data_IF_590473405699
#
_entry.id   IF_590473405699
#
_cell.length_a   1.000
_cell.length_b   1.000
_cell.length_c   1.000
_cell.angle_alpha   90.00
_cell.angle_beta   90.00
_cell.angle_gamma   90.00
#
_symmetry.space_group_name_H-M   'P 1'
#
loop_
_entity.id
_entity.type
_entity.pdbx_description
1 polymer ?
#
# COMPACT_ATOMS: atom_id res chain seq x y z
N UNK A 1 6.04 -18.22 13.37
CA UNK A 1 6.37 -17.06 13.85
C UNK A 1 7.09 -16.17 14.39
N UNK A 2 8.06 -16.67 14.92
CA UNK A 2 8.88 -16.38 15.77
C UNK A 2 10.38 -15.80 14.68
N UNK A 3 10.39 -16.22 14.23
CA UNK A 3 11.59 -15.96 12.80
C UNK A 3 11.02 -14.62 12.11
N UNK A 4 9.35 -14.71 11.83
CA UNK A 4 9.28 -13.15 10.71
C UNK A 4 9.01 -12.05 12.02
N UNK A 5 8.54 -12.03 13.26
CA UNK A 5 9.38 -11.42 14.31
C UNK A 5 10.63 -10.63 14.68
N UNK A 6 11.94 -11.49 14.02
CA UNK A 6 13.43 -10.92 14.47
C UNK A 6 13.91 -10.40 12.64
N UNK A 7 13.23 -10.19 11.99
CA UNK A 7 13.12 -9.36 10.75
C UNK A 7 12.57 -8.08 10.70
N UNK A 8 12.76 -7.66 9.79
CA UNK A 8 12.05 -6.28 9.40
C UNK A 8 10.93 -6.70 8.25
N UNK A 9 9.51 -6.14 8.67
CA UNK A 9 8.86 -6.67 7.70
C UNK A 9 8.41 -5.93 6.58
N UNK A 10 7.92 -6.49 5.24
CA UNK A 10 7.86 -5.26 4.27
C UNK A 10 6.90 -6.58 3.35
N UNK A 11 5.26 -5.83 3.39
CA UNK A 11 4.10 -6.27 2.72
C UNK A 11 3.93 -6.31 0.72
N UNK A 12 4.08 -6.94 0.48
CA UNK A 12 3.49 -6.81 -0.77
C UNK A 12 2.07 -7.63 -1.18
N UNK A 13 0.87 -6.94 -1.76
CA UNK A 13 -0.14 -7.53 -2.04
C UNK A 13 -0.50 -7.38 -3.12
N UNK A 14 -0.44 -8.97 -3.59
CA UNK A 14 -1.28 -8.68 -5.43
C UNK A 14 -2.65 -9.01 -4.96
N UNK A 15 -2.96 -8.08 -6.76
CA UNK A 15 -4.49 -7.74 -6.71
C UNK A 15 -4.62 -8.41 -8.15
N UNK A 16 -5.74 -9.18 -8.20
CA UNK A 16 -5.94 -10.01 -9.08
C UNK A 16 -6.96 -9.21 -10.20
N UNK A 17 -7.11 -9.05 -11.33
CA UNK A 17 -7.20 -7.88 -12.13
C UNK A 17 -8.94 -8.04 -12.63
N UNK A 18 -9.05 -9.85 -12.85
CA UNK A 18 -10.37 -10.54 -13.20
C UNK A 18 -10.46 -12.04 -13.04
N UNK A 19 -11.31 -12.94 -12.64
CA UNK A 19 -11.24 -14.25 -12.86
C UNK A 19 -11.55 -15.11 -13.84
N UNK A 20 -11.70 -13.89 -15.22
CA UNK A 20 -11.27 -14.78 -16.41
C UNK A 20 -9.99 -14.84 -16.79
N UNK A 21 -9.12 -14.95 -16.20
CA UNK A 21 -7.66 -14.84 -16.45
C UNK A 21 -7.39 -13.70 -17.85
N UNK A 22 -7.87 -13.36 -17.92
CA UNK A 22 -8.15 -12.67 -19.72
C UNK A 22 -7.04 -10.64 -19.33
N UNK A 23 -6.14 -10.84 -20.13
CA UNK A 23 -4.70 -9.89 -20.01
C UNK A 23 -6.03 -8.53 -20.53
N UNK A 24 -5.28 -7.85 -20.02
CA UNK A 24 -6.05 -6.08 -20.25
C UNK A 24 -7.41 -6.16 -19.79
N UNK A 25 -8.14 -7.10 -19.60
CA UNK A 25 -9.79 -6.99 -18.42
C UNK A 25 -9.41 -6.31 -16.79
N UNK A 26 -9.98 -5.83 -16.36
CA UNK A 26 -10.47 -5.39 -15.11
C UNK A 26 -11.95 -5.24 -14.50
N UNK A 27 -11.70 -6.26 -13.86
CA UNK A 27 -13.33 -5.93 -12.80
C UNK A 27 -12.94 -5.14 -11.66
N UNK A 28 -13.65 -3.81 -11.95
CA UNK A 28 -13.81 -2.86 -10.72
C UNK A 28 -14.47 -3.42 -9.28
N UNK A 29 -15.29 -4.17 -9.42
CA UNK A 29 -15.57 -4.55 -8.06
C UNK A 29 -14.54 -5.54 -7.41
N UNK A 30 -14.53 -6.71 -7.70
CA UNK A 30 -13.29 -7.51 -7.65
C UNK A 30 -12.18 -6.94 -7.08
N UNK A 31 -11.98 -5.86 -8.19
CA UNK A 31 -10.34 -5.49 -7.37
C UNK A 31 -10.50 -4.32 -6.55
N UNK A 32 -12.04 -3.48 -6.20
CA UNK A 32 -12.03 -2.36 -4.73
C UNK A 32 -12.64 -3.76 -3.86
N UNK A 33 -12.97 -4.82 -3.48
CA UNK A 33 -13.51 -6.13 -2.78
C UNK A 33 -12.27 -6.34 -2.20
N UNK A 34 -10.72 -6.51 -3.00
CA UNK A 34 -9.41 -6.78 -2.41
C UNK A 34 -8.79 -6.06 -1.59
N UNK A 35 -8.97 -4.76 -2.45
CA UNK A 35 -8.29 -3.41 -1.75
C UNK A 35 -8.99 -3.50 -0.15
N UNK A 36 -9.95 -3.74 0.06
CA UNK A 36 -10.91 -3.37 1.20
C UNK A 36 -10.28 -4.69 2.21
N UNK A 37 -10.25 -5.82 1.65
CA UNK A 37 -10.57 -6.74 2.71
C UNK A 37 -8.90 -7.07 2.61
N UNK A 38 -7.62 -6.55 1.86
CA UNK A 38 -6.74 -6.99 1.90
C UNK A 38 -5.87 -6.18 2.76
N UNK A 39 -7.13 -5.03 3.43
CA UNK A 39 -6.26 -4.25 4.27
C UNK A 39 -5.35 -3.25 3.71
N UNK A 40 -5.30 -3.04 2.33
CA UNK A 40 -4.69 -1.78 1.70
C UNK A 40 -5.29 -0.53 1.63
N UNK A 41 -6.02 -0.35 1.55
CA UNK A 41 -7.32 1.02 2.05
C UNK A 41 -7.29 1.45 3.59
N UNK A 42 -7.19 0.46 4.64
CA UNK A 42 -7.02 0.33 5.81
C UNK A 42 -5.51 0.95 5.90
N UNK A 43 -4.61 0.31 5.58
CA UNK A 43 -3.09 0.51 5.51
C UNK A 43 -3.04 1.67 5.23
N UNK A 44 -3.18 2.59 4.34
CA UNK A 44 -3.02 3.78 3.85
C UNK A 44 -3.96 5.04 4.91
N UNK A 45 -5.12 4.48 5.38
CA UNK A 45 -5.70 5.20 6.46
C UNK A 45 -4.80 5.23 7.43
N UNK A 46 -4.33 4.58 8.03
CA UNK A 46 -3.41 4.10 9.08
C UNK A 46 -2.24 5.04 9.12
N UNK A 47 -1.49 4.81 8.27
CA UNK A 47 -0.52 5.69 7.22
C UNK A 47 -0.80 7.06 7.12
N UNK A 48 -1.66 7.56 7.23
CA UNK A 48 -2.49 9.13 6.73
C UNK A 48 -2.73 9.63 8.29
N UNK A 49 -2.86 8.98 9.51
CA UNK A 49 -3.88 9.44 10.51
C UNK A 49 -2.33 9.68 10.92
N UNK A 50 -0.74 8.97 11.10
CA UNK A 50 0.68 9.68 11.51
C UNK A 50 1.45 10.86 10.70
N UNK A 51 2.46 11.07 10.28
CA UNK A 51 3.31 11.43 9.41
C UNK A 51 3.81 10.57 8.52
N UNK A 52 3.01 10.64 6.98
CA UNK A 52 3.59 9.51 6.67
C UNK A 52 4.72 10.15 5.38
N UNK A 53 4.29 11.54 5.69
CA UNK A 53 5.39 12.83 4.78
C UNK A 53 6.61 12.78 5.53
N UNK A 54 7.57 12.46 5.35
CA UNK A 54 8.91 13.59 6.03
C UNK A 54 10.05 13.61 5.32
N UNK A 55 10.43 14.86 5.73
CA UNK A 55 11.40 15.58 4.66
C UNK A 55 12.53 16.07 5.65
N UNK A 56 13.80 15.40 4.90
CA UNK A 56 14.71 16.33 5.58
C UNK A 56 14.74 17.68 5.44
N UNK A 57 15.48 18.21 7.12
CA UNK A 57 15.18 20.08 6.65
C UNK A 57 15.76 20.52 5.60
N UNK A 58 17.33 20.37 5.44
CA UNK A 58 17.82 20.72 4.22
C UNK A 58 17.26 20.41 2.93
N UNK A 59 16.03 19.52 2.40
CA UNK A 59 15.64 19.09 1.32
C UNK A 59 14.27 20.34 1.03
N UNK A 60 13.98 20.35 2.38
CA UNK A 60 12.62 21.23 2.53
C UNK A 60 13.22 22.31 2.49
N UNK A 61 13.81 23.11 2.89
CA UNK A 61 14.33 24.11 2.53
C UNK A 61 15.10 24.70 1.37
N UNK A 62 15.88 23.83 0.51
CA UNK A 62 16.01 23.46 -0.81
C UNK A 62 14.78 23.65 -1.92
N UNK A 63 13.62 23.22 -1.40
CA UNK A 63 12.18 22.90 -2.58
C UNK A 63 11.57 24.10 -2.26
N UNK A 64 11.41 24.75 -0.80
CA UNK A 64 10.35 25.57 -0.69
C UNK A 64 10.95 27.28 -0.35
N UNK A 65 12.36 26.91 -0.09
CA UNK A 65 13.19 28.49 0.37
C UNK A 65 13.58 28.74 -0.81
#
# INVERSE_FOLDING_TARGET
>A
MKNLYNTHPHFVRCIIPNELKTPGLIDAGLVLNQLQCNGVLEGIRICRKGFPSRVLYAEFKQRYL
#
